data_IF_785778920618
#
_entry.id   IF_785778920618
#
_cell.length_a   1.000
_cell.length_b   1.000
_cell.length_c   1.000
_cell.angle_alpha   90.00
_cell.angle_beta   90.00
_cell.angle_gamma   90.00
#
_symmetry.space_group_name_H-M   'P 1'
#
loop_
_entity.id
_entity.type
_entity.pdbx_description
1 polymer ?
#
# COMPACT_ATOMS: atom_id res chain seq x y z
N UNK A 1 -13.11 10.41 7.73
CA UNK A 1 -13.03 10.15 6.45
C UNK A 1 -12.02 10.29 5.71
N UNK A 2 -10.24 11.30 6.32
CA UNK A 2 -9.52 12.08 5.80
C UNK A 2 -8.25 11.06 6.00
N UNK A 3 -8.52 9.72 6.83
CA UNK A 3 -7.62 8.62 7.13
C UNK A 3 -7.55 7.77 5.79
N UNK A 4 -9.13 7.41 5.55
CA UNK A 4 -9.07 6.22 4.49
C UNK A 4 -8.58 6.47 3.20
N UNK A 5 -9.03 8.25 3.11
CA UNK A 5 -8.02 8.72 1.40
C UNK A 5 -6.79 8.70 1.51
N UNK A 6 -6.14 9.01 2.49
CA UNK A 6 -4.99 8.78 2.69
C UNK A 6 -4.62 7.55 2.27
N UNK A 7 -4.91 6.38 3.06
CA UNK A 7 -3.84 4.99 2.67
C UNK A 7 -4.61 4.95 1.13
N UNK A 8 -5.78 5.32 0.94
CA UNK A 8 -6.21 4.86 -0.98
C UNK A 8 -5.16 5.72 -1.57
N UNK A 9 -4.28 6.58 -1.21
CA UNK A 9 -3.96 7.12 -2.36
C UNK A 9 -2.52 6.83 -1.96
N UNK A 10 -1.99 6.70 -0.58
CA UNK A 10 -0.62 5.77 -0.42
C UNK A 10 -0.69 4.59 -1.15
N UNK A 11 -2.03 3.74 -1.24
CA UNK A 11 -1.61 2.20 -2.21
C UNK A 11 -1.76 2.80 -3.56
N UNK A 12 -2.47 3.96 -4.31
CA UNK A 12 -2.73 4.19 -5.73
C UNK A 12 -0.77 4.51 -6.19
N UNK A 13 -0.26 5.31 -5.32
CA UNK A 13 0.71 6.00 -5.42
C UNK A 13 1.86 4.68 -5.51
N UNK A 14 2.30 3.73 -4.69
CA UNK A 14 2.73 2.91 -4.78
C UNK A 14 2.58 1.55 -5.42
N UNK A 15 1.08 1.51 -6.20
CA UNK A 15 0.66 1.21 -7.84
C UNK A 15 1.60 0.87 -8.72
N UNK A 16 1.51 2.77 -8.66
CA UNK A 16 1.91 3.59 -9.69
C UNK A 16 3.46 3.55 -10.29
N UNK A 17 3.84 3.32 -8.54
CA UNK A 17 5.97 3.32 -9.13
C UNK A 17 5.98 1.78 -9.12
N UNK A 18 5.21 0.64 -8.32
CA UNK A 18 5.18 -0.23 -8.98
C UNK A 18 5.47 -0.70 -10.42
N UNK A 19 3.81 -0.26 -11.36
CA UNK A 19 3.91 -0.74 -12.60
C UNK A 19 4.75 0.61 -13.17
N UNK A 20 5.44 1.48 -13.14
CA UNK A 20 6.73 2.06 -13.76
C UNK A 20 7.66 0.96 -13.19
N UNK A 21 8.23 0.48 -13.03
CA UNK A 21 8.96 -0.40 -12.17
C UNK A 21 9.05 -1.84 -13.36
N UNK A 22 7.52 -2.38 -13.55
CA UNK A 22 7.37 -3.42 -13.83
C UNK A 22 7.49 -3.70 -15.78
N UNK A 23 6.89 -1.63 -16.02
CA UNK A 23 7.11 -1.92 -17.45
C UNK A 23 8.93 -1.35 -18.12
N UNK A 24 9.54 -0.64 -16.76
CA UNK A 24 10.80 -0.48 -17.19
C UNK A 24 11.66 -0.55 -15.90
N UNK A 25 12.30 -1.99 -15.87
CA UNK A 25 12.93 -2.40 -14.32
C UNK A 25 14.40 -1.82 -15.20
N UNK A 26 14.09 -0.53 -14.67
CA UNK A 26 15.80 0.35 -14.17
C UNK A 26 16.23 0.64 -13.09
N UNK A 27 17.67 0.84 -13.27
CA UNK A 27 18.05 1.15 -11.99
C UNK A 27 17.29 2.53 -11.15
N UNK A 28 16.97 3.46 -11.45
CA UNK A 28 16.27 4.54 -11.26
C UNK A 28 14.67 3.84 -10.47
N UNK A 29 14.20 3.38 -11.48
CA UNK A 29 12.72 2.46 -11.11
C UNK A 29 13.03 1.61 -9.80
N UNK A 30 14.07 0.82 -9.83
CA UNK A 30 14.30 0.13 -8.75
C UNK A 30 14.34 0.89 -7.72
N UNK A 31 15.18 2.09 -7.36
CA UNK A 31 15.43 2.84 -6.28
C UNK A 31 13.84 3.38 -5.64
N UNK A 32 13.17 3.47 -6.56
CA UNK A 32 12.09 4.40 -6.11
C UNK A 32 11.04 3.07 -5.75
N UNK A 33 11.04 2.36 -6.31
CA UNK A 33 10.34 1.32 -5.59
C UNK A 33 10.50 0.47 -4.55
N UNK A 34 11.98 0.44 -4.00
CA UNK A 34 13.04 -0.26 -2.97
C UNK A 34 12.35 0.88 -1.90
N UNK A 35 12.77 2.16 -2.38
CA UNK A 35 12.63 2.88 -1.24
C UNK A 35 11.14 3.62 -0.82
N UNK A 36 10.29 3.61 -1.38
CA UNK A 36 9.28 4.53 -2.02
C UNK A 36 8.26 3.60 -1.61
N UNK A 37 7.79 2.82 -2.92
CA UNK A 37 6.64 1.70 -2.93
C UNK A 37 6.45 0.68 -2.02
N UNK A 38 7.50 -0.11 -1.59
CA UNK A 38 7.52 -1.12 -0.39
C UNK A 38 7.47 -0.45 0.65
N UNK A 39 7.82 0.43 1.56
CA UNK A 39 7.57 0.96 2.84
C UNK A 39 6.12 1.60 2.60
N UNK A 40 5.08 2.10 1.88
CA UNK A 40 3.87 2.32 1.41
C UNK A 40 3.19 0.56 1.18
N UNK A 41 3.37 -0.08 0.55
CA UNK A 41 2.89 -0.53 0.89
C UNK A 41 2.58 -1.66 2.36
N UNK A 42 4.19 -1.80 2.96
CA UNK A 42 3.71 -2.03 4.31
C UNK A 42 2.82 -1.41 5.19
N UNK A 43 2.95 0.11 5.42
CA UNK A 43 1.84 0.80 5.56
C UNK A 43 0.34 0.56 5.71
N UNK A 44 0.31 0.26 4.10
CA UNK A 44 -0.86 0.27 3.50
C UNK A 44 -1.28 -0.86 4.20
N UNK A 45 -0.49 -2.22 4.10
CA UNK A 45 -0.70 -3.81 4.09
C UNK A 45 -1.05 -3.64 5.72
N UNK A 46 -0.51 -3.01 6.60
CA UNK A 46 -0.51 -3.24 7.69
C UNK A 46 -2.18 -2.64 8.69
N UNK A 47 -2.36 -0.94 8.12
CA UNK A 47 -3.42 0.25 8.12
C UNK A 47 -4.33 -0.49 8.00
N UNK A 48 -4.63 -1.74 6.60
CA UNK A 48 -5.90 -1.94 5.95
C UNK A 48 -5.90 -3.47 6.81
N UNK A 49 -4.89 -4.54 6.65
CA UNK A 49 -5.19 -5.47 7.26
C UNK A 49 -5.61 -5.35 9.00
N UNK A 50 -5.19 -4.19 10.13
CA UNK A 50 -5.49 -4.40 10.91
C UNK A 50 -7.26 -3.46 11.04
N UNK A 51 -7.56 -3.27 10.01
CA UNK A 51 -8.81 -2.26 9.59
C UNK A 51 -9.65 -3.56 9.76
N UNK A 52 -9.58 -4.47 8.67
CA UNK A 52 -9.95 -5.29 8.27
C UNK A 52 -10.36 -6.72 8.69
N UNK A 53 -9.31 -6.89 10.27
CA UNK A 53 -9.21 -7.82 11.11
C UNK A 53 -9.96 -7.49 12.36
N UNK A 54 -10.38 -5.77 12.63
CA UNK A 54 -10.73 -4.95 13.99
C UNK A 54 -12.39 -5.49 13.47
N UNK A 55 -12.18 -5.07 11.84
CA UNK A 55 -13.87 -5.03 11.16
C UNK A 55 -14.48 -6.42 11.62
N UNK A 56 -13.96 -7.56 10.75
CA UNK A 56 -14.00 -8.96 10.73
C UNK A 56 -14.65 -9.28 12.47
N UNK A 57 -13.74 -8.99 13.55
CA UNK A 57 -14.04 -9.35 14.75
C UNK A 57 -14.81 -8.71 15.66
N UNK A 58 -15.48 -7.80 15.00
CA UNK A 58 -16.89 -6.86 15.02
C UNK A 58 -18.07 -7.67 15.06
N UNK A 59 -18.06 -8.08 13.63
CA UNK A 59 -19.06 -8.97 13.10
C UNK A 59 -18.60 -10.72 13.58
N UNK A 60 -17.98 -11.13 13.97
CA UNK A 60 -18.31 -12.44 14.71
C UNK A 60 -17.20 -13.28 13.86
N UNK A 61 -16.92 -12.55 12.76
CA UNK A 61 -16.36 -13.91 11.54
C UNK A 61 -15.34 -14.01 11.78
N UNK A 62 -13.59 -13.94 12.64
CA UNK A 62 -12.73 -14.38 13.50
C UNK A 62 -12.97 -14.01 15.01
#
# INVERSE_FOLDING_TARGET
>A
MTRLRLQAWAAIIALLITAAFAIHPGPYEMALFVFFAQPLFVIVFISYGWRVAKDLRSKGVI
#
